data_IF_934603004188
#
_entry.id   IF_934603004188
#
_cell.length_a   1.000
_cell.length_b   1.000
_cell.length_c   1.000
_cell.angle_alpha   90.00
_cell.angle_beta   90.00
_cell.angle_gamma   90.00
#
_symmetry.space_group_name_H-M   'P 1'
#
loop_
_entity.id
_entity.type
_entity.pdbx_description
1 polymer ?
#
# COMPACT_ATOMS: atom_id res chain seq x y z
N UNK A 1 13.95 -22.98 -13.29
CA UNK A 1 13.43 -23.06 -14.67
C UNK A 1 14.31 -21.58 -14.60
N UNK A 2 14.51 -20.59 -16.05
CA UNK A 2 14.37 -19.20 -16.03
C UNK A 2 13.16 -18.62 -15.30
N UNK A 3 13.08 -17.73 -14.98
CA UNK A 3 12.10 -16.75 -14.69
C UNK A 3 11.02 -16.83 -15.84
N UNK A 4 9.66 -16.61 -15.47
CA UNK A 4 8.59 -16.49 -16.33
C UNK A 4 9.25 -15.10 -17.21
N UNK A 5 8.71 -15.49 -18.41
CA UNK A 5 9.22 -14.71 -19.66
C UNK A 5 8.78 -13.14 -18.77
N UNK A 6 9.55 -11.40 -18.76
CA UNK A 6 9.18 -10.59 -18.15
C UNK A 6 7.52 -10.52 -18.91
N UNK A 7 6.65 -10.45 -17.63
CA UNK A 7 5.54 -9.63 -17.71
C UNK A 7 3.77 -10.90 -18.08
N UNK A 8 4.44 -12.13 -18.49
CA UNK A 8 3.76 -13.19 -18.35
C UNK A 8 3.19 -13.46 -16.24
N UNK A 9 2.13 -13.28 -16.29
CA UNK A 9 1.46 -13.40 -14.41
C UNK A 9 1.79 -15.04 -14.23
N UNK A 10 2.05 -15.11 -13.55
CA UNK A 10 1.80 -16.62 -12.45
C UNK A 10 0.54 -16.96 -12.71
N UNK A 11 0.59 -18.91 -13.33
CA UNK A 11 -0.55 -19.27 -13.28
C UNK A 11 -1.44 -18.94 -11.80
N UNK A 12 -2.61 -18.86 -11.37
CA UNK A 12 -3.10 -19.82 -10.41
C UNK A 12 -2.91 -21.16 -10.13
N UNK A 13 -3.40 -21.45 -8.67
CA UNK A 13 -3.67 -23.09 -8.26
C UNK A 13 -4.26 -23.76 -9.26
N UNK A 14 -5.46 -23.53 -9.84
CA UNK A 14 -6.48 -23.65 -10.24
C UNK A 14 -5.96 -23.64 -11.93
N UNK A 15 -5.71 -22.72 -12.79
CA UNK A 15 -4.80 -23.03 -14.03
C UNK A 15 -3.90 -23.60 -13.58
N UNK A 16 -2.52 -24.08 -13.24
CA UNK A 16 -1.72 -24.60 -13.21
C UNK A 16 -2.23 -26.26 -12.79
N UNK A 17 -3.25 -26.13 -12.00
CA UNK A 17 -3.98 -27.81 -11.74
C UNK A 17 -4.45 -28.28 -13.04
N UNK A 18 -5.22 -27.41 -13.85
CA UNK A 18 -5.84 -27.23 -14.86
C UNK A 18 -4.82 -27.86 -16.05
N UNK A 19 -3.70 -27.26 -15.99
CA UNK A 19 -2.61 -27.51 -17.17
C UNK A 19 -2.40 -29.13 -16.89
N UNK A 20 -2.61 -29.84 -16.02
CA UNK A 20 -1.64 -30.87 -15.72
C UNK A 20 -2.17 -32.39 -16.43
N UNK A 21 -0.99 -32.19 -17.34
CA UNK A 21 -0.98 -34.13 -18.36
C UNK A 21 -1.62 -35.21 -16.95
N UNK A 22 -2.09 -36.16 -17.28
CA UNK A 22 -2.57 -37.38 -16.97
C UNK A 22 -1.57 -37.71 -15.60
N UNK A 23 -0.24 -37.82 -16.10
CA UNK A 23 0.59 -38.02 -15.77
C UNK A 23 0.90 -37.49 -14.29
N UNK A 24 1.13 -35.54 -14.98
CA UNK A 24 1.00 -34.46 -13.65
C UNK A 24 0.13 -34.95 -12.48
N UNK A 25 -1.22 -35.36 -13.21
CA UNK A 25 -2.77 -35.56 -12.24
C UNK A 25 -2.10 -36.87 -11.07
N UNK A 26 -1.44 -37.94 -11.98
CA UNK A 26 -1.03 -38.92 -10.95
C UNK A 26 0.13 -38.69 -10.31
N UNK A 27 0.87 -37.66 -10.42
CA UNK A 27 1.85 -37.51 -9.37
C UNK A 27 0.89 -36.53 -8.12
N UNK A 28 0.59 -35.16 -8.85
CA UNK A 28 -0.40 -34.79 -7.75
C UNK A 28 -0.97 -35.77 -6.57
N UNK A 29 -1.94 -36.33 -7.35
CA UNK A 29 -2.60 -37.69 -6.36
C UNK A 29 -1.33 -38.13 -5.11
N UNK A 30 -0.75 -38.31 -5.75
CA UNK A 30 0.20 -39.45 -5.20
C UNK A 30 0.89 -38.47 -4.08
N UNK A 31 1.35 -37.48 -4.23
CA UNK A 31 2.24 -36.42 -3.57
C UNK A 31 1.55 -36.30 -2.80
N UNK A 32 -0.35 -35.97 -2.27
CA UNK A 32 -1.22 -35.87 -1.66
C UNK A 32 -1.43 -36.51 -0.19
N UNK A 33 -1.82 -38.39 -1.11
CA UNK A 33 -1.76 -39.07 -0.72
C UNK A 33 -0.62 -39.64 0.65
N UNK A 34 0.55 -39.22 0.25
CA UNK A 34 1.44 -39.80 0.90
C UNK A 34 2.09 -38.86 1.49
N UNK A 35 1.33 -37.66 1.89
CA UNK A 35 2.03 -36.34 2.67
C UNK A 35 2.56 -36.90 3.91
N UNK A 36 1.81 -37.55 4.80
CA UNK A 36 1.97 -37.86 5.99
C UNK A 36 3.44 -39.10 6.33
N UNK A 37 3.54 -39.53 4.96
CA UNK A 37 4.64 -41.39 5.12
C UNK A 37 5.81 -40.30 4.77
N UNK A 38 5.89 -39.35 3.87
CA UNK A 38 7.17 -38.54 3.42
C UNK A 38 7.70 -37.51 4.51
N UNK A 39 6.37 -37.37 5.52
CA UNK A 39 6.60 -36.54 6.68
C UNK A 39 7.87 -36.95 7.70
N UNK A 40 9.05 -36.16 7.59
CA UNK A 40 10.19 -36.46 8.65
C UNK A 40 11.27 -37.52 8.15
N UNK A 41 11.01 -38.16 6.71
CA UNK A 41 12.11 -38.39 6.34
C UNK A 41 13.34 -37.59 5.79
N UNK A 42 14.42 -38.50 6.12
CA UNK A 42 15.38 -37.81 5.24
C UNK A 42 15.96 -37.40 4.03
N UNK A 43 16.46 -37.17 3.41
CA UNK A 43 16.96 -36.46 1.54
C UNK A 43 17.23 -37.98 1.32
N UNK A 44 17.90 -38.77 1.83
CA UNK A 44 18.16 -40.02 1.32
C UNK A 44 17.27 -40.95 1.19
N UNK A 45 16.37 -41.00 2.02
CA UNK A 45 15.31 -42.20 2.59
C UNK A 45 14.09 -41.14 1.81
N UNK A 46 13.70 -40.06 1.60
CA UNK A 46 13.05 -39.94 0.60
C UNK A 46 13.15 -39.75 -0.92
N UNK A 47 14.76 -40.08 -1.32
CA UNK A 47 14.80 -40.44 -2.65
C UNK A 47 14.65 -42.06 -2.75
N UNK A 48 14.92 -42.94 -2.36
CA UNK A 48 15.14 -43.99 -2.34
C UNK A 48 13.12 -44.21 -2.07
N UNK A 49 12.14 -43.76 -1.25
CA UNK A 49 10.84 -43.72 -1.01
C UNK A 49 10.12 -43.26 -2.58
N UNK A 50 10.95 -42.09 -3.41
CA UNK A 50 10.16 -42.00 -4.80
C UNK A 50 10.71 -42.86 -5.76
N UNK A 51 12.34 -43.46 -5.46
CA UNK A 51 12.58 -44.56 -6.46
C UNK A 51 11.34 -45.96 -6.50
N UNK A 52 10.51 -45.77 -5.46
CA UNK A 52 10.12 -47.04 -5.05
C UNK A 52 8.62 -46.93 -5.68
N UNK A 53 8.11 -45.95 -5.52
CA UNK A 53 7.01 -45.41 -6.20
C UNK A 53 7.27 -45.20 -7.76
N UNK A 54 8.46 -44.76 -8.45
CA UNK A 54 8.21 -44.84 -9.63
C UNK A 54 9.80 -45.72 -9.41
N UNK A 55 10.45 -46.43 -9.85
CA UNK A 55 11.29 -47.37 -10.61
C UNK A 55 12.00 -46.90 -12.04
N UNK A 56 10.94 -46.49 -12.67
CA UNK A 56 11.67 -46.16 -14.24
C UNK A 56 12.39 -44.88 -14.02
N UNK A 57 13.58 -44.96 -14.44
CA UNK A 57 14.11 -43.18 -13.94
C UNK A 57 13.60 -41.92 -15.37
N UNK A 58 12.75 -42.26 -15.94
CA UNK A 58 11.80 -41.59 -16.69
C UNK A 58 10.75 -40.33 -16.04
N UNK A 59 10.18 -42.05 -15.57
CA UNK A 59 8.89 -41.31 -14.49
C UNK A 59 9.12 -40.63 -13.27
N UNK A 60 10.55 -41.14 -12.92
CA UNK A 60 11.14 -39.66 -11.77
C UNK A 60 11.65 -38.89 -11.97
N UNK A 61 12.15 -38.82 -12.96
CA UNK A 61 12.25 -37.39 -13.80
C UNK A 61 11.44 -36.45 -14.01
N UNK A 62 10.31 -36.87 -14.56
CA UNK A 62 9.03 -36.18 -14.52
C UNK A 62 8.77 -35.85 -13.43
N UNK A 63 8.39 -36.78 -12.47
CA UNK A 63 7.90 -36.54 -11.05
C UNK A 63 9.17 -35.03 -10.42
N UNK A 64 10.09 -34.99 -10.97
CA UNK A 64 11.06 -33.87 -10.52
C UNK A 64 10.63 -32.54 -11.20
N UNK A 65 10.43 -32.97 -12.59
CA UNK A 65 10.03 -31.30 -13.42
C UNK A 65 8.27 -31.31 -13.02
N UNK A 66 7.30 -31.80 -12.81
CA UNK A 66 6.24 -31.46 -11.89
C UNK A 66 6.39 -30.97 -10.66
N UNK A 67 7.28 -31.84 -9.75
CA UNK A 67 7.73 -30.80 -8.45
C UNK A 67 8.05 -29.82 -8.13
N UNK A 68 9.07 -29.45 -9.39
CA UNK A 68 9.69 -28.02 -9.34
C UNK A 68 8.28 -27.35 -10.28
N UNK A 69 7.67 -27.28 -10.92
CA UNK A 69 6.31 -26.69 -11.29
C UNK A 69 5.20 -26.69 -10.11
N UNK A 70 4.47 -26.95 -9.47
CA UNK A 70 3.78 -27.64 -8.65
C UNK A 70 4.36 -26.39 -7.57
N UNK A 71 5.06 -27.27 -6.76
CA UNK A 71 6.14 -26.85 -5.74
C UNK A 71 6.62 -25.75 -5.56
N UNK A 72 7.22 -25.10 -6.72
CA UNK A 72 7.89 -23.96 -7.35
C UNK A 72 7.04 -22.86 -7.47
N UNK A 73 5.82 -22.75 -7.66
CA UNK A 73 4.28 -21.71 -7.97
C UNK A 73 4.80 -20.95 -6.93
N UNK A 74 5.11 -21.40 -5.82
CA UNK A 74 4.88 -20.04 -5.01
C UNK A 74 6.54 -19.18 -5.07
N UNK A 75 7.56 -19.36 -5.59
CA UNK A 75 8.56 -19.24 -5.84
C UNK A 75 8.86 -18.02 -6.63
N UNK A 76 8.07 -18.85 -7.48
CA UNK A 76 7.49 -18.21 -9.55
C UNK A 76 6.14 -16.62 -9.10
N UNK A 77 5.22 -16.99 -8.18
CA UNK A 77 4.58 -15.81 -7.56
C UNK A 77 4.85 -14.69 -6.83
N UNK A 78 6.47 -15.02 -5.79
CA UNK A 78 6.93 -14.23 -5.22
C UNK A 78 8.38 -13.24 -6.08
N UNK A 79 8.81 -14.12 -6.80
CA UNK A 79 9.65 -13.40 -8.08
C UNK A 79 8.95 -12.56 -8.96
N UNK A 80 7.59 -12.78 -9.27
CA UNK A 80 6.74 -11.85 -10.30
C UNK A 80 6.52 -10.23 -10.09
N UNK A 81 6.88 -9.60 -10.78
CA UNK A 81 6.83 -8.18 -10.76
C UNK A 81 5.39 -7.92 -11.59
N UNK A 82 4.26 -7.60 -10.73
CA UNK A 82 2.57 -7.03 -11.02
C UNK A 82 2.85 -5.61 -12.02
N UNK A 83 2.47 -5.79 -13.64
CA UNK A 83 2.84 -4.46 -14.16
C UNK A 83 1.98 -3.05 -13.36
N UNK A 84 2.77 -2.14 -13.35
CA UNK A 84 1.76 -0.65 -12.24
C UNK A 84 0.05 -0.89 -12.62
N UNK A 85 -0.02 -0.82 -14.40
CA UNK A 85 -1.92 -0.85 -14.56
C UNK A 85 -2.35 -1.99 -13.64
N UNK A 86 -1.99 -3.64 -13.83
CA UNK A 86 -2.91 -4.33 -13.32
C UNK A 86 -2.98 -4.08 -11.91
N UNK A 87 -1.92 -3.10 -11.11
CA UNK A 87 -1.70 -2.90 -9.69
C UNK A 87 -2.84 -1.76 -9.50
N UNK A 88 -2.86 -0.76 -10.82
CA UNK A 88 -3.96 0.27 -10.39
C UNK A 88 -5.33 -0.70 -10.71
N UNK A 89 -5.30 -1.34 -11.84
CA UNK A 89 -7.20 -2.26 -12.15
C UNK A 89 -7.30 -2.96 -10.95
N UNK A 90 -6.29 -3.36 -9.90
CA UNK A 90 -7.03 -4.35 -9.42
C UNK A 90 -7.53 -3.03 -8.09
N UNK A 91 -6.78 -2.17 -7.77
CA UNK A 91 -6.43 -1.00 -7.08
C UNK A 91 -8.64 -0.36 -7.35
N UNK A 92 -8.85 0.12 -8.29
CA UNK A 92 -10.11 0.97 -8.90
C UNK A 92 -10.95 -0.37 -8.71
N UNK A 93 -10.76 -1.77 -8.91
CA UNK A 93 -12.15 -3.06 -8.66
C UNK A 93 -12.14 -3.34 -7.33
N UNK A 94 -10.85 -3.28 -6.34
CA UNK A 94 -11.25 -3.30 -4.96
C UNK A 94 -11.94 -2.80 -4.25
N UNK A 95 -13.31 -3.92 -3.32
CA UNK A 95 -14.37 -3.02 -2.47
C UNK A 95 -13.73 -3.05 -1.17
N UNK A 96 -13.09 -1.62 -0.55
CA UNK A 96 -12.58 -1.73 0.21
C UNK A 96 -13.47 -2.33 1.56
N UNK A 97 -14.96 -2.29 1.48
CA UNK A 97 -15.53 -2.61 2.83
C UNK A 97 -16.05 -4.40 2.54
N UNK A 98 -15.18 -4.98 1.73
CA UNK A 98 -15.15 -6.40 1.39
C UNK A 98 -13.88 -6.71 2.06
N UNK A 99 -13.92 -7.75 3.33
CA UNK A 99 -13.03 -8.20 3.98
C UNK A 99 -11.89 -8.81 2.79
N UNK A 100 -12.59 -9.81 2.12
CA UNK A 100 -11.98 -10.56 1.20
C UNK A 100 -11.14 -9.87 0.55
N UNK A 101 -11.53 -8.17 -0.13
CA UNK A 101 -10.83 -7.42 -1.58
C UNK A 101 -10.06 -6.77 -0.69
N UNK A 102 -10.25 -6.47 0.61
CA UNK A 102 -9.44 -5.39 1.36
C UNK A 102 -7.64 -6.97 1.86
N UNK A 103 -7.84 -7.99 1.80
CA UNK A 103 -7.05 -8.99 2.30
C UNK A 103 -6.07 -8.89 1.00
N UNK A 104 -7.03 -9.13 -0.12
CA UNK A 104 -6.30 -9.47 -1.56
C UNK A 104 -5.36 -7.80 -1.76
N UNK A 105 -5.94 -6.58 -1.10
CA UNK A 105 -5.44 -5.41 -1.45
C UNK A 105 -4.03 -5.74 -0.73
N UNK A 106 -4.19 -5.73 0.90
CA UNK A 106 -3.03 -5.88 1.39
C UNK A 106 -2.02 -6.74 0.99
N UNK A 107 -2.27 -8.24 0.52
CA UNK A 107 -1.45 -8.77 -0.01
C UNK A 107 -0.96 -8.36 -1.39
N UNK A 108 -1.41 -7.79 -2.17
CA UNK A 108 -0.84 -7.38 -3.31
C UNK A 108 -0.14 -6.28 -2.77
N UNK A 109 -0.01 -5.07 -1.64
CA UNK A 109 0.88 -4.03 -1.28
C UNK A 109 1.92 -4.66 -0.78
N UNK A 110 1.59 -5.84 0.18
CA UNK A 110 2.94 -6.43 1.14
C UNK A 110 3.88 -7.66 0.40
N UNK A 111 3.24 -8.25 -0.40
CA UNK A 111 3.58 -9.39 -0.71
C UNK A 111 4.08 -9.31 -2.65
N UNK A 112 3.60 -8.18 -3.38
CA UNK A 112 4.20 -8.15 -4.60
C UNK A 112 5.83 -7.71 -5.00
N UNK A 113 6.47 -8.17 -5.69
CA UNK A 113 7.54 -8.40 -5.71
C UNK A 113 8.35 -6.95 -6.54
N UNK A 114 7.34 -5.52 -6.32
CA UNK A 114 7.19 -4.21 -6.95
C UNK A 114 8.03 -3.38 -5.87
N UNK A 115 9.16 -2.80 -6.12
CA UNK A 115 10.09 -2.00 -5.11
C UNK A 115 9.75 -0.58 -5.63
N UNK A 116 8.97 -0.62 -6.54
CA UNK A 116 8.35 1.08 -6.72
C UNK A 116 6.90 0.89 -7.81
N UNK A 117 6.13 1.36 -7.49
CA UNK A 117 4.79 1.76 -8.55
C UNK A 117 4.35 3.03 -9.21
N UNK A 118 4.50 3.04 -10.12
CA UNK A 118 4.66 4.76 -10.71
C UNK A 118 3.44 5.31 -10.84
N UNK A 119 3.05 6.52 -10.14
CA UNK A 119 1.88 6.77 -10.00
C UNK A 119 1.59 7.89 -11.25
N UNK A 120 2.65 8.44 -11.59
CA UNK A 120 2.55 10.02 -12.97
C UNK A 120 3.85 10.93 -12.44
N UNK A 121 3.60 11.70 -13.01
CA UNK A 121 4.67 13.04 -13.08
C UNK A 121 4.10 14.20 -12.68
N UNK A 122 4.57 15.07 -12.47
CA UNK A 122 3.93 16.58 -12.59
C UNK A 122 4.98 17.81 -12.67
N UNK A 123 4.69 18.72 -13.08
CA UNK A 123 5.75 19.98 -13.30
C UNK A 123 5.62 20.92 -12.22
N UNK A 124 6.99 21.05 -11.85
CA UNK A 124 7.27 22.25 -10.44
C UNK A 124 8.40 23.07 -11.02
N UNK A 125 8.23 24.00 -10.75
CA UNK A 125 9.12 24.88 -10.99
C UNK A 125 9.07 24.84 -12.62
N UNK A 126 9.02 24.14 -13.31
CA UNK A 126 9.20 24.51 -14.78
C UNK A 126 10.06 22.96 -15.37
N UNK A 127 9.94 22.27 -14.56
CA UNK A 127 11.10 21.21 -14.34
C UNK A 127 9.70 19.32 -14.06
N UNK A 128 9.76 18.60 -14.63
CA UNK A 128 9.20 17.60 -14.77
C UNK A 128 9.49 17.05 -13.96
N UNK A 129 9.10 15.89 -12.80
CA UNK A 129 9.32 15.05 -11.92
C UNK A 129 8.41 13.91 -11.51
N UNK A 130 8.98 12.90 -11.62
CA UNK A 130 8.63 11.47 -11.45
C UNK A 130 7.93 11.49 -10.30
N UNK A 131 7.07 10.44 -9.90
CA UNK A 131 6.31 9.88 -8.36
C UNK A 131 5.58 8.61 -8.67
N UNK A 132 6.30 8.01 -7.23
CA UNK A 132 5.73 6.41 -7.74
C UNK A 132 5.52 5.89 -5.74
N UNK A 133 4.92 4.85 -5.89
CA UNK A 133 4.63 4.37 -4.38
C UNK A 133 5.54 3.35 -4.15
N UNK A 134 6.62 3.25 -3.34
CA UNK A 134 7.02 2.02 -2.41
C UNK A 134 5.58 1.35 -1.39
N UNK A 135 4.98 0.17 -2.33
CA UNK A 135 4.13 -0.48 -1.56
C UNK A 135 3.78 -0.81 -0.14
N UNK A 136 3.17 -0.13 0.76
CA UNK A 136 3.02 -0.65 2.14
C UNK A 136 2.03 -0.89 2.05
N UNK A 137 0.78 -1.60 2.77
CA UNK A 137 -0.27 -1.42 3.37
C UNK A 137 -0.52 -1.17 4.71
N UNK A 138 0.72 -0.64 5.33
CA UNK A 138 0.43 -0.10 6.81
C UNK A 138 1.34 0.47 7.42
N UNK A 139 1.96 1.76 6.34
CA UNK A 139 2.63 3.02 6.76
C UNK A 139 2.36 4.10 7.21
N UNK A 140 1.16 4.38 7.59
CA UNK A 140 0.27 5.87 8.44
C UNK A 140 -0.08 5.03 9.46
N UNK A 141 -0.25 5.36 10.54
CA UNK A 141 -0.64 4.93 12.00
C UNK A 141 -1.80 5.86 12.39
N UNK A 142 -2.95 5.65 13.43
CA UNK A 142 -3.91 6.71 14.11
C UNK A 142 -2.96 7.38 15.05
N UNK A 143 -3.51 8.29 15.02
CA UNK A 143 -2.91 9.45 16.35
C UNK A 143 -3.07 8.59 17.26
N UNK A 144 -2.05 8.39 18.09
CA UNK A 144 -2.40 8.19 19.45
C UNK A 144 -2.79 8.64 20.36
N UNK A 145 -4.03 8.76 20.82
CA UNK A 145 -4.32 8.93 22.16
C UNK A 145 -4.07 8.51 23.41
N UNK A 146 -3.46 8.76 24.38
CA UNK A 146 -2.90 8.42 25.55
C UNK A 146 -3.80 7.29 26.01
N UNK A 147 -5.07 7.56 25.94
CA UNK A 147 -6.26 6.53 26.47
C UNK A 147 -6.34 5.68 25.58
N UNK A 148 -5.74 5.35 24.43
CA UNK A 148 -6.41 4.10 23.20
C UNK A 148 -5.61 2.64 23.95
N UNK A 149 -4.45 3.44 24.85
CA UNK A 149 -3.28 2.20 24.73
C UNK A 149 -4.86 0.76 25.36
N UNK A 150 -5.72 0.71 26.12
CA UNK A 150 -6.55 0.02 26.76
C UNK A 150 -8.30 0.23 26.13
N UNK A 151 -7.84 0.37 24.56
CA UNK A 151 -9.04 -0.18 24.11
C UNK A 151 -9.06 -1.41 22.72
N UNK A 152 -9.34 -2.76 23.55
CA UNK A 152 -9.02 -4.05 22.90
C UNK A 152 -10.50 -3.75 21.56
N UNK A 153 -10.23 -4.58 20.55
CA UNK A 153 -11.31 -4.57 19.11
C UNK A 153 -12.25 -4.79 19.61
N UNK A 154 -12.64 -3.10 19.31
CA UNK A 154 -14.12 -3.19 19.53
C UNK A 154 -14.77 -4.06 18.11
N UNK A 155 -15.97 -4.12 18.36
CA UNK A 155 -16.68 -4.93 17.08
C UNK A 155 -16.77 -3.99 15.63
N UNK A 156 -16.36 -4.52 14.66
CA UNK A 156 -16.89 -3.20 13.52
C UNK A 156 -15.16 -2.75 12.88
N UNK A 157 -14.28 -2.56 14.03
CA UNK A 157 -12.94 -1.74 13.64
C UNK A 157 -11.99 -2.74 12.14
N UNK A 158 -11.99 -1.61 11.32
CA UNK A 158 -11.40 -1.89 9.96
C UNK A 158 -10.28 -2.36 10.44
N UNK A 159 -9.11 -3.23 9.92
CA UNK A 159 -8.03 -3.46 9.34
C UNK A 159 -6.79 -2.16 9.16
N UNK A 160 -6.07 -1.88 9.92
CA UNK A 160 -4.89 -0.76 9.49
C UNK A 160 -4.60 -0.15 7.96
N UNK A 161 -4.75 -1.63 7.58
CA UNK A 161 -5.05 -0.61 6.29
C UNK A 161 -5.60 -0.14 5.86
N UNK A 162 -6.71 0.18 6.32
CA UNK A 162 -7.86 1.20 6.35
C UNK A 162 -7.82 1.97 7.87
N UNK A 163 -8.15 3.30 7.06
CA UNK A 163 -8.02 4.43 8.66
C UNK A 163 -8.95 5.32 7.69
N UNK A 164 -8.93 6.75 9.01
CA UNK A 164 -9.70 7.74 8.71
C UNK A 164 -8.92 9.03 8.78
N UNK A 165 -9.15 10.09 8.20
CA UNK A 165 -8.32 11.63 8.39
C UNK A 165 -9.25 12.52 8.69
N UNK A 166 -8.90 13.15 9.53
CA UNK A 166 -9.93 14.40 9.78
C UNK A 166 -9.32 15.85 9.78
N UNK A 167 -9.63 16.17 8.94
CA UNK A 167 -8.55 17.33 8.25
C UNK A 167 -9.34 18.78 8.92
N UNK A 168 -10.20 18.78 9.81
CA UNK A 168 -10.90 19.42 10.67
C UNK A 168 -10.12 19.84 12.05
N UNK A 169 -9.67 19.02 12.63
CA UNK A 169 -9.07 18.52 13.88
C UNK A 169 -7.28 18.78 14.18
N UNK A 170 -7.09 19.82 14.01
CA UNK A 170 -5.27 19.97 14.68
C UNK A 170 -4.35 19.03 15.71
N UNK A 171 -3.64 18.19 15.36
CA UNK A 171 -3.13 17.55 16.05
C UNK A 171 -2.48 18.52 17.08
N UNK A 172 -2.56 18.37 18.85
CA UNK A 172 -1.95 19.25 19.31
C UNK A 172 -0.76 18.02 20.36
N UNK A 173 0.27 18.34 19.22
CA UNK A 173 1.63 17.52 19.95
C UNK A 173 2.28 18.93 20.67
N UNK A 174 2.69 18.94 21.59
CA UNK A 174 3.23 19.42 22.97
C UNK A 174 4.82 19.72 22.38
N UNK A 175 4.93 20.52 21.66
CA UNK A 175 6.32 21.12 21.33
C UNK A 175 6.44 21.71 20.01
N UNK A 176 5.69 21.97 19.12
CA UNK A 176 5.61 22.99 17.92
C UNK A 176 4.65 24.03 18.19
N UNK A 177 5.41 25.13 17.56
CA UNK A 177 4.22 26.45 17.83
C UNK A 177 2.88 25.79 17.10
N UNK A 178 1.74 25.63 17.34
CA UNK A 178 0.56 25.87 16.46
C UNK A 178 0.46 27.02 15.75
N UNK A 179 0.14 26.69 14.52
CA UNK A 179 -0.21 27.83 13.49
C UNK A 179 -1.36 28.63 14.08
N UNK A 180 -1.14 29.67 14.35
CA UNK A 180 -2.30 30.62 14.60
C UNK A 180 -3.56 30.68 13.66
N UNK A 181 -4.78 29.64 13.46
CA UNK A 181 -5.51 29.67 12.24
C UNK A 181 -7.00 29.07 13.21
N UNK A 182 -7.45 29.85 13.15
CA UNK A 182 -8.69 30.41 13.87
C UNK A 182 -9.73 29.67 12.61
N UNK A 183 -10.04 28.12 12.70
CA UNK A 183 -10.54 27.17 11.74
C UNK A 183 -12.13 27.19 12.99
N UNK A 184 -12.91 27.30 12.33
CA UNK A 184 -14.49 27.40 12.96
C UNK A 184 -14.53 25.75 12.88
N UNK A 185 -15.12 25.55 13.92
CA UNK A 185 -15.61 24.21 14.05
C UNK A 185 -16.91 23.79 12.95
N UNK A 186 -17.36 23.37 12.47
CA UNK A 186 -18.07 22.88 11.93
C UNK A 186 -19.25 22.22 12.38
N UNK A 187 -20.43 22.74 12.76
CA UNK A 187 -21.12 21.85 13.43
C UNK A 187 -21.74 20.71 12.62
N UNK A 188 -21.14 19.39 13.21
CA UNK A 188 -21.10 17.88 13.03
C UNK A 188 -22.48 17.88 13.71
N UNK A 189 -23.98 17.69 12.29
CA UNK A 189 -24.60 16.88 13.33
C UNK A 189 -24.32 15.47 13.41
N UNK A 190 -24.58 14.72 14.44
CA UNK A 190 -24.40 13.45 14.75
C UNK A 190 -25.59 12.56 14.63
N UNK A 191 -26.01 11.76 14.07
CA UNK A 191 -27.74 11.02 14.68
C UNK A 191 -27.10 10.19 15.11
N UNK A 192 -28.22 9.65 16.30
CA UNK A 192 -28.39 8.35 17.22
C UNK A 192 -28.73 7.35 16.64
N UNK A 193 -27.96 6.08 16.01
CA UNK A 193 -28.37 4.85 15.52
C UNK A 193 -27.87 3.60 16.22
N UNK A 194 -28.78 3.19 17.01
CA UNK A 194 -28.60 2.16 17.83
C UNK A 194 -27.79 2.15 19.00
N UNK A 195 -27.82 3.10 19.24
CA UNK A 195 -26.86 3.36 20.73
C UNK A 195 -25.64 3.88 20.47
N UNK A 196 -25.08 4.64 19.29
CA UNK A 196 -24.27 4.84 18.66
C UNK A 196 -23.72 6.09 17.94
N UNK A 197 -23.16 7.26 18.57
CA UNK A 197 -23.18 8.68 17.18
C UNK A 197 -22.79 8.10 15.90
N UNK A 198 -23.25 8.60 15.12
CA UNK A 198 -22.86 8.14 13.77
C UNK A 198 -23.02 9.72 12.86
N UNK A 199 -22.09 10.45 12.52
CA UNK A 199 -22.04 11.79 11.14
C UNK A 199 -23.74 11.31 10.35
N UNK A 200 -23.80 12.23 10.44
CA UNK A 200 -25.07 12.66 9.79
C UNK A 200 -24.90 12.83 7.73
N UNK A 201 -25.13 11.95 7.24
CA UNK A 201 -24.20 11.35 6.02
C UNK A 201 -25.09 12.02 4.82
N UNK A 202 -26.34 12.58 5.40
CA UNK A 202 -27.09 13.95 4.05
C UNK A 202 -26.44 15.27 3.68
N UNK A 203 -25.80 15.76 4.94
CA UNK A 203 -25.05 16.78 4.88
C UNK A 203 -23.92 17.02 4.24
N UNK A 204 -23.85 16.26 2.86
CA UNK A 204 -22.42 17.04 2.21
C UNK A 204 -23.12 18.38 1.23
N UNK A 205 -23.12 19.02 1.35
CA UNK A 205 -23.14 20.10 0.38
C UNK A 205 -22.35 20.54 -1.06
N UNK A 206 -22.09 19.56 -2.59
CA UNK A 206 -21.24 19.69 -3.07
C UNK A 206 -20.10 20.80 -3.39
N UNK A 207 -20.52 21.78 -2.65
CA UNK A 207 -19.66 23.02 -2.60
C UNK A 207 -18.41 23.21 -1.40
N UNK A 208 -18.98 22.10 -0.49
CA UNK A 208 -17.91 22.05 1.13
C UNK A 208 -17.39 20.65 0.83
N UNK A 209 -15.72 20.87 0.88
CA UNK A 209 -14.84 19.96 1.05
C UNK A 209 -15.36 19.33 2.32
N UNK A 210 -15.41 17.74 1.80
CA UNK A 210 -15.43 17.11 3.33
C UNK A 210 -14.39 17.00 3.90
N UNK A 211 -14.94 17.50 4.80
CA UNK A 211 -13.84 17.70 6.28
C UNK A 211 -13.15 16.26 6.82
N UNK A 212 -13.19 15.22 6.38
CA UNK A 212 -12.93 13.77 6.87
C UNK A 212 -13.60 12.75 6.11
N UNK A 213 -12.55 11.84 5.90
CA UNK A 213 -13.20 10.76 4.57
C UNK A 213 -11.45 9.11 5.33
N UNK A 214 -12.41 8.54 4.94
CA UNK A 214 -11.72 6.96 5.28
C UNK A 214 -10.61 6.84 3.87
N UNK A 215 -9.70 6.43 4.41
CA UNK A 215 -8.92 6.04 3.05
C UNK A 215 -7.73 4.18 3.24
N UNK A 216 -7.59 3.97 2.26
CA UNK A 216 -6.79 2.53 2.32
C UNK A 216 -5.50 2.61 1.85
N UNK A 217 -4.47 2.77 2.32
CA UNK A 217 -2.81 2.51 2.11
C UNK A 217 -2.89 1.72 0.90
N UNK A 218 -1.73 3.04 0.27
CA UNK A 218 -0.83 2.35 -0.90
C UNK A 218 0.60 1.92 -0.49
N UNK A 219 1.40 2.82 0.22
CA UNK A 219 2.87 3.22 0.74
C UNK A 219 2.98 4.29 0.74
N UNK A 220 5.04 4.40 0.76
CA UNK A 220 4.83 5.85 0.99
C UNK A 220 5.31 5.96 -0.40
N UNK A 221 4.87 7.91 -0.52
CA UNK A 221 5.67 8.42 -1.65
C UNK A 221 7.04 8.68 -2.21
N UNK A 222 7.64 8.05 -2.86
CA UNK A 222 8.76 8.46 -3.33
C UNK A 222 8.74 9.46 -4.52
N UNK A 223 9.86 10.35 -4.65
CA UNK A 223 10.05 11.24 -6.01
C UNK A 223 11.32 10.52 -6.50
N UNK A 224 11.41 11.10 -7.97
CA UNK A 224 12.49 10.78 -8.85
C UNK A 224 13.88 12.42 -8.33
N UNK A 225 14.75 11.85 -7.98
CA UNK A 225 15.53 13.41 -7.56
C UNK A 225 16.64 13.11 -9.15
N UNK A 226 16.37 13.64 -9.98
CA UNK A 226 17.46 13.74 -11.29
C UNK A 226 16.78 14.65 -12.57
N UNK A 227 17.35 14.19 -13.49
CA UNK A 227 16.53 14.70 -14.84
C UNK A 227 15.61 13.39 -15.03
N UNK A 228 14.36 13.60 -14.77
CA UNK A 228 12.94 12.37 -15.21
C UNK A 228 12.74 12.37 -16.97
N UNK A 229 12.85 13.81 -17.23
CA UNK A 229 12.38 13.58 -18.49
C UNK A 229 13.75 12.91 -19.76
N UNK A 230 14.60 13.13 -19.15
CA UNK A 230 15.94 11.97 -19.84
C UNK A 230 16.01 10.79 -19.32
N UNK A 231 15.39 10.35 -17.60
CA UNK A 231 15.23 9.00 -17.67
C UNK A 231 13.76 8.01 -18.19
N UNK A 232 13.20 9.00 -18.49
CA UNK A 232 11.77 8.38 -19.09
C UNK A 232 12.46 7.96 -20.95
N UNK A 233 13.17 8.58 -21.58
CA UNK A 233 13.74 8.87 -23.08
C UNK A 233 14.24 7.55 -23.14
N UNK A 234 15.10 6.98 -22.07
CA UNK A 234 16.33 6.22 -22.24
C UNK A 234 15.54 4.33 -21.97
N UNK A 235 14.34 4.85 -21.33
CA UNK A 235 13.43 3.30 -20.79
C UNK A 235 12.82 3.22 -22.24
N UNK A 236 12.72 3.77 -23.26
CA UNK A 236 12.12 3.49 -24.40
C UNK A 236 12.99 3.32 -25.33
N UNK A 237 14.60 3.51 -25.72
CA UNK A 237 15.62 2.96 -26.33
C UNK A 237 16.17 1.77 -25.93
N UNK A 238 15.56 0.88 -26.37
CA UNK A 238 16.56 -0.92 -26.22
C UNK A 238 18.13 -1.09 -26.30
N UNK A 239 18.77 0.49 -26.49
CA UNK A 239 19.83 0.16 -26.99
C UNK A 239 21.22 -0.52 -25.80
N UNK A 240 21.32 -1.14 -25.22
CA UNK A 240 22.49 -1.65 -24.83
C UNK A 240 23.73 -0.98 -25.02
N UNK A 241 24.22 0.13 -25.11
CA UNK A 241 25.66 0.97 -24.88
C UNK A 241 25.68 1.86 -23.85
N UNK A 242 26.36 0.86 -23.29
CA UNK A 242 27.25 1.56 -21.55
C UNK A 242 27.16 3.00 -21.63
N UNK A 243 27.08 3.76 -20.23
CA UNK A 243 28.12 4.73 -20.08
C UNK A 243 27.49 5.75 -19.39
N UNK A 244 26.41 6.07 -20.16
CA UNK A 244 25.61 7.60 -19.66
C UNK A 244 24.74 7.15 -18.40
N UNK A 245 25.36 7.56 -17.19
CA UNK A 245 24.73 7.40 -16.00
C UNK A 245 23.39 8.51 -15.50
N UNK A 246 22.29 8.18 -16.06
CA UNK A 246 21.12 8.70 -15.38
C UNK A 246 21.39 9.43 -14.07
N UNK A 247 21.98 10.15 -14.10
CA UNK A 247 22.02 10.87 -12.53
C UNK A 247 20.36 11.15 -12.36
N UNK A 248 19.75 10.30 -11.27
CA UNK A 248 18.94 10.01 -10.67
C UNK A 248 18.28 8.98 -9.72
N UNK A 249 18.26 9.22 -8.37
CA UNK A 249 17.44 8.46 -7.47
C UNK A 249 16.16 9.22 -6.72
N UNK A 250 15.32 7.16 -6.81
CA UNK A 250 14.27 7.36 -6.05
C UNK A 250 14.41 7.89 -4.73
N UNK A 251 14.05 8.97 -3.95
CA UNK A 251 14.04 9.07 -2.81
C UNK A 251 12.66 8.87 -2.19
N UNK A 252 12.91 8.62 -0.63
CA UNK A 252 11.04 8.72 -0.11
C UNK A 252 11.04 9.53 0.47
N UNK A 253 9.82 10.18 1.08
CA UNK A 253 9.15 11.37 1.22
C UNK A 253 8.80 11.68 2.06
N UNK A 254 8.39 10.54 2.79
CA UNK A 254 7.91 10.67 4.16
C UNK A 254 5.84 10.85 4.59
N UNK A 255 5.66 10.86 3.00
CA UNK A 255 3.95 10.89 2.78
C UNK A 255 3.95 9.44 2.34
N UNK A 256 2.64 9.07 3.14
CA UNK A 256 1.88 8.33 2.84
C UNK A 256 0.20 8.24 1.47
N UNK A 257 1.17 7.15 0.56
CA UNK A 257 0.04 7.43 -0.60
C UNK A 257 -1.17 6.87 -0.08
N UNK A 258 -2.44 7.16 0.02
CA UNK A 258 -3.39 6.73 -0.25
C UNK A 258 -4.87 6.90 -0.70
N UNK A 259 -5.89 5.88 -0.91
CA UNK A 259 -7.12 6.05 -2.18
C UNK A 259 -8.41 6.71 -1.09
N UNK A 260 -8.80 7.34 -1.19
CA UNK A 260 -9.92 7.95 -0.70
C UNK A 260 -10.75 6.82 -0.97
N UNK A 261 -11.76 6.25 -0.06
CA UNK A 261 -12.56 5.32 0.34
C UNK A 261 -13.85 5.82 0.22
N UNK A 262 -14.87 5.66 -0.68
CA UNK A 262 -16.40 6.33 -0.25
C UNK A 262 -17.35 5.34 0.67
N UNK A 263 -18.33 5.64 0.61
CA UNK A 263 -19.46 4.97 1.77
C UNK A 263 -19.38 3.29 1.21
N UNK A 264 -19.64 3.64 0.29
CA UNK A 264 -20.11 2.27 -0.55
C UNK A 264 -18.75 0.73 -0.57
N UNK A 265 -17.68 1.43 0.14
CA UNK A 265 -16.06 1.06 -0.02
C UNK A 265 -15.92 0.79 -1.40
N UNK A 266 -15.77 1.98 -2.57
CA UNK A 266 -15.22 1.81 -3.26
C UNK A 266 -14.29 2.88 -3.99
N UNK A 267 -13.02 2.89 -3.94
CA UNK A 267 -12.11 4.34 -4.67
C UNK A 267 -12.38 5.30 -5.33
N UNK A 268 -11.87 6.56 -4.90
CA UNK A 268 -12.44 7.59 -5.37
C UNK A 268 -10.89 8.12 -5.75
N UNK A 269 -10.15 8.37 -5.13
CA UNK A 269 -9.17 9.77 -5.75
C UNK A 269 -7.83 9.59 -4.66
N UNK A 270 -6.65 9.90 -5.29
CA UNK A 270 -4.97 9.49 -4.91
C UNK A 270 -4.64 10.71 -3.47
N UNK A 271 -4.46 10.99 -2.93
CA UNK A 271 -3.72 11.57 -1.57
C UNK A 271 -2.28 11.07 -0.93
N UNK A 272 -1.64 12.19 -0.52
CA UNK A 272 -0.87 11.96 -0.43
C UNK A 272 -0.34 12.73 1.25
N UNK A 273 -0.57 12.01 2.17
CA UNK A 273 -0.57 12.66 3.79
C UNK A 273 0.99 12.11 4.42
N UNK A 274 1.51 13.01 5.19
CA UNK A 274 2.44 13.01 5.87
C UNK A 274 2.82 12.18 7.52
N UNK A 275 3.56 11.59 7.07
CA UNK A 275 3.77 10.63 8.87
C UNK A 275 4.43 11.32 9.67
N UNK A 276 3.32 11.49 10.86
CA UNK A 276 3.31 12.22 11.67
C UNK A 276 4.20 11.29 13.24
N UNK A 277 4.10 10.91 12.93
CA UNK A 277 3.98 9.55 14.00
C UNK A 277 5.27 8.12 13.28
N UNK A 278 6.79 8.17 13.81
CA UNK A 278 7.48 7.16 13.37
C UNK A 278 6.95 5.71 13.62
N UNK A 279 7.71 4.90 12.48
CA UNK A 279 7.36 3.39 13.04
C UNK A 279 7.69 2.94 14.13
N UNK A 280 6.73 1.87 15.16
CA UNK A 280 6.55 0.96 15.95
C UNK A 280 7.97 0.75 16.53
N UNK A 281 9.14 1.28 17.36
CA UNK A 281 9.90 0.42 17.29
C UNK A 281 9.80 -1.17 18.29
N UNK A 282 9.06 -1.51 18.74
CA UNK A 282 8.66 -2.46 19.22
C UNK A 282 8.33 -3.88 18.00
N UNK A 283 9.16 -4.09 16.70
CA UNK A 283 9.00 -4.69 16.04
C UNK A 283 10.35 -4.94 15.41
N UNK A 284 11.00 -4.21 16.19
CA UNK A 284 12.87 -4.46 16.03
C UNK A 284 13.17 -5.32 17.08
N UNK A 285 13.04 -6.70 17.50
CA UNK A 285 13.64 -7.03 18.27
C UNK A 285 14.24 -8.49 17.71
N UNK A 286 14.35 -8.35 16.15
CA UNK A 286 15.22 -9.16 15.29
C UNK A 286 16.34 -8.40 14.75
N UNK A 287 17.80 -8.30 14.55
CA UNK A 287 18.46 -7.84 14.33
C UNK A 287 18.65 -8.10 12.86
N UNK A 288 18.20 -7.44 12.33
CA UNK A 288 18.56 -7.11 10.80
C UNK A 288 19.73 -6.60 10.51
N UNK A 289 20.93 -7.04 10.64
CA UNK A 289 22.00 -6.21 10.64
C UNK A 289 22.19 -5.27 9.11
N UNK A 290 22.08 -3.91 9.19
CA UNK A 290 21.92 -2.60 8.39
C UNK A 290 20.66 -2.45 8.22
N UNK A 291 20.97 -1.20 8.89
CA UNK A 291 20.56 0.32 8.76
C UNK A 291 19.36 0.93 7.85
N UNK A 292 17.76 0.38 8.66
CA UNK A 292 16.86 0.94 7.87
C UNK A 292 16.31 2.04 8.61
N UNK A 293 15.85 1.45 9.81
CA UNK A 293 14.98 2.31 10.63
C UNK A 293 15.73 3.57 11.89
N UNK A 294 17.83 3.35 11.66
CA UNK A 294 18.24 5.01 12.17
C UNK A 294 18.17 5.59 11.08
N UNK A 295 17.71 5.69 9.97
CA UNK A 295 17.70 7.03 8.72
C UNK A 295 16.62 7.58 8.40
N UNK A 296 15.18 7.12 8.91
CA UNK A 296 14.46 7.98 9.11
C UNK A 296 14.06 9.16 9.56
N UNK A 297 14.98 8.70 10.83
CA UNK A 297 14.67 10.12 11.91
C UNK A 297 16.11 11.08 11.72
N UNK A 298 17.26 10.86 10.68
CA UNK A 298 18.19 11.91 10.60
C UNK A 298 18.20 12.63 10.01
N UNK A 299 17.47 12.54 8.54
CA UNK A 299 17.01 14.02 7.57
C UNK A 299 16.88 14.70 7.86
N UNK A 300 16.64 15.03 9.07
CA UNK A 300 15.75 16.26 9.70
C UNK A 300 16.68 17.31 9.98
N UNK A 301 18.07 16.88 9.73
CA UNK A 301 19.30 17.32 11.12
C UNK A 301 20.21 18.03 10.13
N UNK A 302 20.32 17.24 8.43
CA UNK A 302 22.40 17.29 7.91
C UNK A 302 22.11 18.07 6.77
N UNK A 303 20.95 18.21 6.09
CA UNK A 303 21.14 18.61 4.76
C UNK A 303 19.73 20.09 4.53
N UNK A 304 20.36 21.13 4.48
CA UNK A 304 19.69 22.78 4.01
C UNK A 304 18.80 22.19 2.68
N UNK A 305 18.03 21.09 2.37
CA UNK A 305 17.89 20.57 0.98
C UNK A 305 16.33 20.88 1.10
N UNK A 306 15.73 21.77 0.52
CA UNK A 306 14.26 22.09 0.09
C UNK A 306 13.55 20.31 -0.42
N UNK A 307 12.68 20.03 1.11
CA UNK A 307 11.68 18.54 0.66
C UNK A 307 11.10 19.90 -0.63
N UNK A 308 10.56 19.03 -1.67
CA UNK A 308 9.74 19.67 -2.65
C UNK A 308 8.11 20.10 -2.03
N UNK A 309 7.73 19.49 -0.87
CA UNK A 309 6.64 19.95 -0.34
C UNK A 309 6.96 20.59 1.16
N UNK A 310 8.44 20.73 1.25
CA UNK A 310 8.43 21.41 2.40
C UNK A 310 9.29 23.21 2.42
N UNK A 311 9.45 23.07 0.93
CA UNK A 311 10.56 24.03 0.02
C UNK A 311 9.56 25.43 0.28
N UNK A 312 10.12 26.69 1.21
CA UNK A 312 9.84 27.87 1.46
C UNK A 312 9.48 28.51 0.54
N UNK A 313 10.30 28.14 -0.53
CA UNK A 313 10.39 29.50 -1.82
C UNK A 313 8.95 28.36 -2.67
N UNK A 314 8.22 27.49 -2.29
CA UNK A 314 7.34 26.72 -3.14
C UNK A 314 5.81 28.07 -2.92
N UNK A 315 5.62 28.29 -1.42
CA UNK A 315 4.37 28.38 -1.03
C UNK A 315 4.61 29.89 0.03
N UNK A 316 5.22 30.60 -0.15
CA UNK A 316 5.70 31.72 0.58
C UNK A 316 5.25 31.85 2.27
N UNK A 317 5.63 30.55 3.05
CA UNK A 317 4.99 30.66 3.91
C UNK A 317 5.81 29.43 4.63
N UNK A 318 6.15 29.71 5.58
CA UNK A 318 7.22 28.57 6.53
C UNK A 318 6.31 27.46 7.22
N UNK A 319 5.48 26.97 6.53
CA UNK A 319 4.62 25.91 7.11
C UNK A 319 4.84 24.72 6.47
N UNK A 320 5.05 23.24 6.65
CA UNK A 320 5.02 22.35 5.69
C UNK A 320 3.58 21.81 5.30
N UNK A 321 3.31 21.35 4.20
CA UNK A 321 2.41 20.90 3.97
C UNK A 321 1.95 19.36 4.59
N UNK A 322 0.93 18.52 5.21
CA UNK A 322 0.32 17.59 5.48
C UNK A 322 -0.70 16.97 4.99
N UNK A 323 -1.58 17.54 4.01
CA UNK A 323 -2.36 16.75 3.36
C UNK A 323 -2.56 17.32 1.82
N UNK A 324 -2.04 16.12 0.76
CA UNK A 324 -1.88 16.81 -0.30
C UNK A 324 -2.95 15.82 -1.49
N UNK A 325 -3.98 16.45 -1.88
CA UNK A 325 -4.55 15.81 -3.04
C UNK A 325 -3.52 15.65 -4.22
N UNK A 326 -3.73 14.40 -4.75
CA UNK A 326 -2.69 14.16 -6.22
C UNK A 326 -3.52 14.01 -7.29
N UNK A 327 -4.58 13.58 -7.44
CA UNK A 327 -5.77 13.34 -8.67
C UNK A 327 -7.00 12.64 -8.04
N UNK A 328 -7.85 13.32 -8.96
CA UNK A 328 -9.08 13.05 -8.55
C UNK A 328 -9.63 12.14 -9.57
N UNK A 329 -9.03 11.31 -10.39
CA UNK A 329 -8.95 10.49 -11.18
C UNK A 329 -7.57 9.35 -10.89
N UNK A 330 -8.41 8.00 -11.00
CA UNK A 330 -7.77 6.99 -10.64
C UNK A 330 -7.29 6.03 -11.93
N UNK A 331 -7.53 6.55 -13.17
CA UNK A 331 -7.44 6.44 -14.45
C UNK A 331 -6.68 6.61 -15.19
N UNK A 332 -5.19 5.84 -15.99
CA UNK A 332 -4.58 6.18 -16.51
C UNK A 332 -3.05 6.05 -15.25
N UNK A 333 -2.86 6.13 -14.50
CA UNK A 333 -1.91 6.15 -13.75
C UNK A 333 -0.39 5.48 -14.16
N UNK A 334 0.74 6.10 -13.90
CA UNK A 334 2.06 5.67 -14.54
C UNK A 334 2.28 6.48 -15.08
N UNK A 335 3.38 5.76 -16.08
CA UNK A 335 4.73 7.03 -16.40
C UNK A 335 3.94 8.51 -16.82
N UNK A 336 3.62 7.98 -17.40
CA UNK A 336 2.59 9.15 -18.33
C UNK A 336 1.35 9.90 -17.99
N UNK A 337 0.93 9.67 -16.46
CA UNK A 337 0.02 10.90 -16.02
C UNK A 337 0.72 11.53 -15.91
N UNK A 338 -0.21 13.00 -15.56
CA UNK A 338 0.36 14.41 -15.37
C UNK A 338 -0.90 14.65 -14.26
N UNK A 339 -0.05 14.12 -12.76
CA UNK A 339 -0.69 14.74 -11.34
C UNK A 339 -0.97 15.91 -11.31
N UNK A 340 -2.20 16.29 -10.81
CA UNK A 340 -2.18 17.56 -10.14
C UNK A 340 -1.91 17.79 -8.37
N UNK A 341 -1.14 18.16 -8.14
CA UNK A 341 -0.95 18.56 -6.36
C UNK A 341 -1.32 19.40 -5.95
N UNK A 342 -2.56 19.21 -5.23
CA UNK A 342 -3.46 20.36 -4.86
C UNK A 342 -2.98 20.14 -3.33
N UNK A 343 -2.50 21.18 -2.70
CA UNK A 343 -2.35 21.04 -1.21
C UNK A 343 -3.83 21.61 -0.37
N UNK A 344 -4.01 20.37 0.19
CA UNK A 344 -5.61 20.87 0.74
C UNK A 344 -5.13 21.03 2.45
N UNK A 345 -4.57 20.53 3.64
CA UNK A 345 -3.86 20.77 4.38
C UNK A 345 -3.04 21.21 4.70
N UNK A 346 -2.43 22.72 5.79
CA UNK A 346 -0.68 22.75 5.67
C UNK A 346 -0.17 22.67 7.76
N UNK A 347 -1.66 21.65 8.22
CA UNK A 347 -1.41 21.42 9.51
C UNK A 347 -1.64 20.19 9.65
N UNK A 348 -1.05 19.67 10.74
CA UNK A 348 -1.09 18.75 10.86
C UNK A 348 -2.65 18.02 11.53
N UNK A 349 -2.71 16.67 10.54
CA UNK A 349 -4.83 16.27 10.94
C UNK A 349 -4.37 15.08 11.51
N UNK A 350 -5.29 14.58 12.48
CA UNK A 350 -5.73 13.52 13.43
C UNK A 350 -5.73 12.34 12.20
N UNK A 351 -4.96 11.39 12.15
CA UNK A 351 -5.92 9.84 11.90
C UNK A 351 -6.11 9.24 12.78
N UNK A 352 -7.54 8.47 12.32
CA UNK A 352 -8.33 7.50 13.45
C UNK A 352 -8.32 6.08 12.45
N UNK A 353 -9.01 5.01 13.31
CA UNK A 353 -8.83 4.41 12.98
C UNK A 353 -10.90 4.34 12.33
N UNK A 354 -10.43 3.49 10.86
CA UNK A 354 -11.76 3.06 10.28
C UNK A 354 -12.67 1.76 11.07
N UNK A 355 -13.89 2.20 11.04
CA UNK A 355 -15.30 1.28 11.34
C UNK A 355 -16.22 0.59 10.18
N UNK A 356 -17.07 -0.70 10.45
CA UNK A 356 -17.61 -0.51 9.27
C UNK A 356 -18.94 -0.94 10.12
N UNK A 357 -20.17 -0.60 9.49
CA UNK A 357 -21.48 -1.20 9.83
C UNK A 357 -22.72 -1.23 9.06
N UNK A 358 -23.57 -2.34 9.16
CA UNK A 358 -24.09 -2.43 7.81
C UNK A 358 -25.51 -1.45 7.92
N UNK A 359 -25.48 -0.66 7.36
CA UNK A 359 -26.94 0.04 6.74
C UNK A 359 -28.36 -0.41 7.29
N UNK A 360 -29.95 0.09 7.02
CA UNK A 360 -30.57 -0.29 7.14
C UNK A 360 -31.28 -1.29 6.07
N UNK A 361 -30.18 -0.80 4.55
CA UNK A 361 -30.88 -2.01 3.96
C UNK A 361 -29.14 -3.05 3.35
N UNK A 362 -29.03 -3.22 4.99
CA UNK A 362 -27.87 -4.42 5.36
C UNK A 362 -26.39 -4.49 4.19
N UNK A 363 -26.19 -2.80 4.14
CA UNK A 363 -24.85 -2.95 3.19
C UNK A 363 -23.74 -2.34 4.25
N UNK A 364 -22.68 -2.94 3.70
CA UNK A 364 -21.15 -2.45 4.68
C UNK A 364 -21.16 -0.95 4.63
N UNK A 365 -20.73 -0.43 5.21
CA UNK A 365 -20.24 1.19 5.19
C UNK A 365 -19.35 1.50 6.18
N UNK A 366 -18.41 2.48 5.58
CA UNK A 366 -16.81 2.71 6.09
C UNK A 366 -17.07 3.63 6.72
N UNK A 367 -16.55 4.54 8.20
CA UNK A 367 -16.50 5.36 8.51
C UNK A 367 -15.61 5.83 9.61
N UNK A 368 -14.90 6.69 10.02
CA UNK A 368 -13.97 7.25 10.61
C UNK A 368 -14.44 6.68 12.42
N UNK A 369 -13.35 6.53 13.28
CA UNK A 369 -14.09 6.12 14.54
C UNK A 369 -13.81 7.43 15.30
N UNK A 370 -15.03 8.09 16.18
CA UNK A 370 -14.96 9.04 16.73
C UNK A 370 -14.06 9.28 17.67
N UNK A 371 -13.12 10.21 18.25
CA UNK A 371 -12.81 10.60 18.99
C UNK A 371 -13.60 11.04 20.58
N UNK A 372 -13.49 10.12 20.93
CA UNK A 372 -14.35 10.81 22.13
C UNK A 372 -13.29 10.92 23.14
N UNK A 373 -13.41 12.70 23.10
CA UNK A 373 -12.90 13.88 24.24
C UNK A 373 -13.70 13.43 25.56
N UNK A 374 -13.47 12.82 25.88
CA UNK A 374 -14.17 12.65 27.67
C UNK A 374 -13.99 14.08 28.21
N UNK A 375 -15.24 14.81 27.81
CA UNK A 375 -15.81 15.99 29.05
C UNK A 375 -15.44 15.32 30.48
#
# INVERSE_FOLDING_TARGET
MPPPPLGQRPLSDQELFDSFTDKERDFYDWHHRTKDERWGLTLSAGVQFLRAAWPNPEDLDDYFKWTRKWLGRHTDRMLYQMPDEDIFEKLRNTNFASSHDLANHCWTMEMSNNPLVFLGSARRRGNLTGYAVQPSSTFLWPTRNRAQKDYPDKPGLMHKSLLAIDLDIPVQMTGFPSPNTTTRPTDRAFKYHHGQMTPDSTQSDPSETSTSFVFAQLGELCVFVGDWEAALKKSDDDDYDDDDDVDGVWEPTGFGVVVEVQSNGQPKCLWAIYNCLPPREDLMDEPCDEDIDTLRIHRKNEQADRFIFNDPEIQGDKNPSYVIKMTDDLQDLGSSKELDLQVVCRREAQIVRAKSWKDENGRLVVFPEPVVDKM
#
